data_IF_015323002910
#
_entry.id   IF_015323002910
#
_cell.length_a   1.000
_cell.length_b   1.000
_cell.length_c   1.000
_cell.angle_alpha   90.00
_cell.angle_beta   90.00
_cell.angle_gamma   90.00
#
_symmetry.space_group_name_H-M   'P 1'
#
loop_
_entity.id
_entity.type
_entity.pdbx_description
1 polymer ?
#
# COMPACT_ATOMS: atom_id res chain seq x y z
N UNK A 1 10.22 9.86 6.13
CA UNK A 1 9.26 9.97 6.32
C UNK A 1 8.24 9.84 4.76
N UNK A 2 7.28 8.91 4.81
CA UNK A 2 6.84 8.50 3.77
C UNK A 2 5.32 9.10 3.75
N UNK A 3 4.86 9.17 2.41
CA UNK A 3 3.43 10.31 2.62
C UNK A 3 2.59 9.07 1.60
N UNK A 4 1.95 7.83 2.07
CA UNK A 4 1.14 7.14 1.41
C UNK A 4 0.85 7.55 0.56
N UNK A 5 -0.41 8.69 0.73
CA UNK A 5 -1.61 9.42 0.04
C UNK A 5 -0.68 10.39 -0.89
N UNK A 6 0.66 10.26 -1.03
CA UNK A 6 1.29 11.08 -2.48
C UNK A 6 1.59 10.25 -3.21
N UNK A 7 1.46 8.85 -2.97
CA UNK A 7 2.48 7.98 -3.65
C UNK A 7 1.19 7.65 -4.69
N UNK A 8 1.67 6.77 -5.55
CA UNK A 8 0.74 6.23 -6.90
C UNK A 8 0.59 4.90 -6.52
N UNK A 9 -0.31 4.27 -7.36
CA UNK A 9 -1.41 3.11 -7.07
C UNK A 9 -0.15 1.67 -7.43
N UNK A 10 1.01 2.51 -8.40
CA UNK A 10 1.80 1.41 -8.41
C UNK A 10 3.05 1.72 -7.54
N UNK A 11 3.32 2.32 -7.00
CA UNK A 11 4.20 2.33 -5.79
C UNK A 11 3.44 1.64 -4.90
N UNK A 12 2.44 1.97 -4.35
CA UNK A 12 1.52 1.38 -3.32
C UNK A 12 1.84 -0.25 -3.06
N UNK A 13 1.14 -0.70 -4.89
CA UNK A 13 1.19 -1.80 -4.78
C UNK A 13 2.56 -2.47 -4.96
N UNK A 14 3.50 -1.68 -5.13
CA UNK A 14 4.92 -2.15 -5.09
C UNK A 14 5.36 -2.44 -3.55
N UNK A 15 4.62 -1.42 -2.78
CA UNK A 15 5.32 -1.31 -1.34
C UNK A 15 4.71 -2.97 -0.94
N UNK A 16 3.22 -2.74 -1.20
CA UNK A 16 2.26 -4.03 -0.49
C UNK A 16 3.22 -5.33 -0.91
N UNK A 17 3.57 -5.56 -2.21
CA UNK A 17 4.28 -6.60 -2.65
C UNK A 17 5.48 -7.11 -2.06
N UNK A 18 6.45 -6.04 -1.81
CA UNK A 18 7.72 -5.95 -0.90
C UNK A 18 7.43 -6.48 0.56
N UNK A 19 5.99 -6.34 1.11
CA UNK A 19 6.36 -6.26 2.79
C UNK A 19 5.19 -8.10 2.55
N UNK A 20 5.07 -8.49 1.59
CA UNK A 20 4.16 -9.65 1.72
C UNK A 20 2.90 -9.93 1.59
N UNK A 21 2.49 -8.71 1.11
CA UNK A 21 0.51 -8.31 1.49
C UNK A 21 -0.01 -9.38 0.53
N UNK A 22 -0.93 -10.05 0.52
CA UNK A 22 -1.85 -10.83 -0.64
C UNK A 22 -2.99 -9.90 -0.79
N UNK A 23 -3.65 -10.28 -1.91
CA UNK A 23 -5.08 -9.45 -2.26
C UNK A 23 -5.14 -8.21 -2.21
N UNK A 24 -3.99 -7.16 -2.62
CA UNK A 24 -3.45 -5.70 -2.77
C UNK A 24 -4.11 -5.84 -3.81
N UNK A 25 -3.89 -6.63 -5.09
CA UNK A 25 -4.24 -6.10 -6.52
C UNK A 25 -5.81 -5.83 -6.31
N UNK A 26 -6.69 -6.58 -5.52
CA UNK A 26 -8.24 -5.96 -5.21
C UNK A 26 -8.68 -4.43 -4.87
N UNK A 27 -7.73 -4.35 -3.92
CA UNK A 27 -7.61 -2.83 -3.28
C UNK A 27 -7.88 -2.03 -4.23
N UNK A 28 -8.45 -0.56 -3.64
CA UNK A 28 -8.18 0.97 -4.29
C UNK A 28 -7.14 1.45 -3.11
N UNK A 29 -6.74 2.89 -4.15
CA UNK A 29 -5.87 3.39 -3.44
C UNK A 29 -5.59 3.32 -1.94
N UNK A 30 -7.04 4.21 -1.71
CA UNK A 30 -7.58 4.48 -0.14
C UNK A 30 -7.09 3.17 0.64
N UNK A 31 -7.90 1.76 -0.11
CA UNK A 31 -7.36 0.37 0.93
C UNK A 31 -6.12 0.27 1.05
N UNK A 32 -5.45 0.56 0.04
CA UNK A 32 -3.90 0.22 -0.37
C UNK A 32 -3.14 1.00 1.06
N UNK A 33 -3.70 2.28 1.19
CA UNK A 33 -2.98 3.19 1.95
C UNK A 33 -3.16 2.99 3.24
N UNK A 34 -4.18 2.40 3.81
CA UNK A 34 -4.75 1.72 4.84
C UNK A 34 -4.08 0.30 5.46
N UNK A 35 -4.39 -0.54 4.27
CA UNK A 35 -3.25 -1.45 4.55
C UNK A 35 -1.61 -1.45 5.25
N UNK A 36 -0.89 -0.77 4.30
CA UNK A 36 0.14 -0.17 4.48
C UNK A 36 0.58 0.37 5.77
N UNK A 37 -0.62 1.33 5.81
CA UNK A 37 -0.53 2.11 7.17
C UNK A 37 -0.28 1.09 8.32
N UNK A 38 -0.96 -0.05 8.07
CA UNK A 38 -1.34 -0.77 9.38
C UNK A 38 -0.08 -1.40 9.42
N UNK A 39 0.43 -2.30 8.11
CA UNK A 39 1.51 -3.30 8.38
C UNK A 39 2.81 -2.68 8.65
N UNK A 40 2.89 -1.44 8.46
CA UNK A 40 4.22 -0.43 8.36
C UNK A 40 4.13 0.22 10.02
N UNK A 41 3.00 0.42 10.62
CA UNK A 41 3.03 0.96 11.62
C UNK A 41 3.52 -0.35 13.11
#
# INVERSE_FOLDING_TARGET
EQDLSSMKVLELRSLAKKIGLKKYTSLRKADLIKMLEKELC
#
